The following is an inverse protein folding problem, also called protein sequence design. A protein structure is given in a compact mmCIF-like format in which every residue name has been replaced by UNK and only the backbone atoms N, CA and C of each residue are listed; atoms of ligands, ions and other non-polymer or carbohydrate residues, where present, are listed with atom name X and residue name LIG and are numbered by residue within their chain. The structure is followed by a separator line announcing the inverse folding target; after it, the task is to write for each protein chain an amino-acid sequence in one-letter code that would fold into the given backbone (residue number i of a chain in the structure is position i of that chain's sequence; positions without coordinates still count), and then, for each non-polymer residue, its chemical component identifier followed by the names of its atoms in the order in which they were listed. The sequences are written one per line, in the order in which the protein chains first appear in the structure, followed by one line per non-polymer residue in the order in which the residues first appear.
data_IF_742712675111
#
_entry.id   IF_742712675111
#
_cell.length_a   1.000
_cell.length_b   1.000
_cell.length_c   1.000
_cell.angle_alpha   90.00
_cell.angle_beta   90.00
_cell.angle_gamma   90.00
#
_symmetry.space_group_name_H-M   'P 1'
#
loop_
_entity.id
_entity.type
_entity.pdbx_description
1 polymer ?
#
# COMPACT_ATOMS: atom_id res chain seq x y z
N UNK A 1 24.23 -1.28 29.67
CA UNK A 1 22.48 -0.91 29.66
C UNK A 1 22.06 -2.35 28.42
N UNK A 2 21.52 -2.88 28.59
CA UNK A 2 20.88 -3.55 27.14
C UNK A 2 20.03 -2.32 26.50
N UNK A 3 20.19 -2.60 25.22
CA UNK A 3 19.22 -1.44 24.20
C UNK A 3 17.90 -1.96 24.75
N UNK A 4 17.29 -0.81 25.08
CA UNK A 4 15.93 -1.07 25.21
C UNK A 4 15.42 -1.04 23.62
N UNK A 5 14.36 -2.58 23.56
CA UNK A 5 13.57 -2.73 22.51
C UNK A 5 12.87 -1.26 22.02
N UNK A 6 12.76 -1.29 20.58
CA UNK A 6 12.11 0.12 20.38
C UNK A 6 10.75 -0.44 20.08
N UNK A 7 9.70 0.33 20.49
CA UNK A 7 8.16 0.37 20.84
C UNK A 7 7.74 0.13 19.37
N UNK A 8 7.05 -0.72 18.78
CA UNK A 8 6.08 -0.79 17.13
C UNK A 8 5.13 -0.36 17.43
N UNK A 9 4.42 0.33 16.63
CA UNK A 9 2.48 0.92 17.04
C UNK A 9 2.52 0.10 15.43
N UNK A 10 1.75 -0.59 15.94
CA UNK A 10 0.59 -0.92 14.25
C UNK A 10 -0.72 -0.46 14.44
N UNK A 11 -1.11 -0.09 13.34
CA UNK A 11 -2.49 0.34 13.25
C UNK A 11 -3.25 -0.67 12.15
N UNK A 12 -4.60 -1.03 12.55
CA UNK A 12 -5.56 -1.40 11.79
C UNK A 12 -7.04 -0.71 11.87
N UNK A 13 -7.32 -0.18 10.40
CA UNK A 13 -8.40 0.41 10.19
C UNK A 13 -9.38 -0.83 9.59
N UNK A 14 -10.74 -0.59 9.89
CA UNK A 14 -12.04 -1.73 10.01
C UNK A 14 -13.15 -1.05 9.40
N UNK A 15 -13.21 -1.46 8.68
CA UNK A 15 -14.83 -0.92 7.91
C UNK A 15 -15.77 -2.49 7.79
N UNK A 16 -16.52 -2.97 8.01
CA UNK A 16 -17.10 -4.20 7.91
C UNK A 16 -16.80 -5.23 7.51
N UNK A 17 -15.74 -5.73 8.01
CA UNK A 17 -14.23 -6.85 8.36
C UNK A 17 -14.71 -7.80 8.98
N UNK A 18 -15.98 -8.56 9.32
CA UNK A 18 -16.16 -9.11 10.44
C UNK A 18 -15.70 -10.45 10.13
N UNK A 19 -15.74 -11.09 8.66
CA UNK A 19 -15.46 -12.32 8.60
C UNK A 19 -13.94 -12.52 8.59
N UNK A 20 -13.01 -11.37 8.52
CA UNK A 20 -11.51 -11.45 8.44
C UNK A 20 -10.94 -10.47 10.01
N UNK A 21 -11.95 -9.87 10.42
CA UNK A 21 -11.23 -9.00 11.46
C UNK A 21 -10.31 -9.59 12.63
N UNK A 22 -10.87 -11.00 13.37
CA UNK A 22 -10.35 -12.17 14.24
C UNK A 22 -9.24 -12.36 13.37
N UNK A 23 -9.02 -13.27 12.79
CA UNK A 23 -7.88 -13.36 11.81
C UNK A 23 -6.75 -12.49 11.67
N UNK A 24 -6.65 -10.90 11.51
CA UNK A 24 -6.21 -10.29 11.55
C UNK A 24 -5.69 -9.81 13.05
N UNK A 25 -6.54 -9.50 13.66
CA UNK A 25 -5.94 -9.28 15.47
C UNK A 25 -4.63 -10.03 16.07
N UNK A 26 -5.68 -11.82 15.98
CA UNK A 26 -4.81 -12.31 15.84
C UNK A 26 -3.31 -12.77 15.61
N UNK A 27 -3.48 -12.44 14.43
CA UNK A 27 -2.16 -11.83 13.84
C UNK A 27 -1.12 -11.37 14.25
N UNK A 28 -1.51 -10.29 14.90
CA UNK A 28 -1.27 -9.44 15.34
C UNK A 28 -0.35 -9.69 16.74
N UNK A 29 -1.33 -10.31 17.43
CA UNK A 29 -1.53 -10.46 19.42
C UNK A 29 -0.50 -12.01 19.39
N UNK A 30 -0.23 -12.40 18.32
CA UNK A 30 0.54 -13.73 17.93
C UNK A 30 2.01 -13.60 17.87
N UNK A 31 2.55 -12.36 17.45
CA UNK A 31 3.64 -11.71 17.44
C UNK A 31 4.52 -12.31 18.10
N UNK A 32 5.85 -12.43 18.43
CA UNK A 32 6.48 -12.86 19.50
C UNK A 32 7.53 -11.83 19.34
N UNK A 33 7.48 -10.27 19.28
CA UNK A 33 8.56 -9.23 19.37
C UNK A 33 7.25 -8.93 20.42
N UNK A 34 7.92 -7.59 21.31
CA UNK A 34 7.36 -7.15 22.49
C UNK A 34 8.58 -5.57 22.63
N UNK A 35 8.09 -4.98 22.87
CA UNK A 35 6.61 -4.18 22.93
C UNK A 35 6.33 -4.06 21.54
N UNK A 36 4.81 -4.32 21.48
CA UNK A 36 4.07 -3.56 20.71
C UNK A 36 2.75 -3.18 20.87
N UNK A 37 2.44 -1.55 20.76
CA UNK A 37 1.63 -0.67 20.63
C UNK A 37 0.57 -0.78 19.63
N UNK A 38 -0.66 -1.96 20.06
CA UNK A 38 -1.81 -1.95 19.03
C UNK A 38 -2.88 -1.49 18.85
N UNK A 39 -3.45 -0.75 17.64
CA UNK A 39 -4.52 0.24 17.63
C UNK A 39 -5.63 0.07 16.72
N UNK A 40 -6.51 -0.01 16.64
CA UNK A 40 -7.61 -1.19 15.69
C UNK A 40 -8.33 0.79 15.80
N UNK A 41 -9.17 1.17 14.45
CA UNK A 41 -9.99 2.09 14.33
C UNK A 41 -11.21 1.43 13.61
N UNK A 42 -12.37 1.80 13.89
CA UNK A 42 -13.50 1.01 13.04
C UNK A 42 -14.41 2.19 12.96
N UNK A 43 -14.46 1.82 11.66
CA UNK A 43 -15.59 3.31 10.67
C UNK A 43 -16.81 3.21 11.31
N UNK A 44 -17.67 2.72 12.30
CA UNK A 44 -18.65 2.36 12.68
C UNK A 44 -19.33 1.12 12.06
N UNK A 45 -18.87 0.04 11.94
CA UNK A 45 -19.37 -1.17 11.54
C UNK A 45 -20.90 -2.32 11.97
N UNK A 46 -21.37 -2.00 11.06
CA UNK A 46 -22.67 -2.94 12.38
C UNK A 46 -22.74 -4.37 11.53
N UNK A 47 -21.95 -5.15 10.96
CA UNK A 47 -21.69 -6.39 10.46
C UNK A 47 -21.16 -7.46 11.49
N UNK A 48 -21.20 -7.24 12.60
CA UNK A 48 -20.56 -8.03 14.31
C UNK A 48 -18.75 -7.70 14.28
N UNK A 49 -18.66 -6.48 13.44
CA UNK A 49 -17.20 -6.64 13.97
C UNK A 49 -16.82 -5.90 15.01
N UNK A 50 -17.58 -5.24 15.64
CA UNK A 50 -17.45 -4.39 17.11
C UNK A 50 -17.68 -5.44 17.97
N UNK A 51 -18.36 -6.44 18.32
CA UNK A 51 -18.69 -7.77 18.83
C UNK A 51 -17.30 -8.64 18.80
N UNK A 52 -16.90 -8.62 17.39
CA UNK A 52 -15.38 -9.45 17.56
C UNK A 52 -14.44 -8.41 18.68
N UNK A 53 -14.18 -6.76 18.05
CA UNK A 53 -12.84 -6.46 19.05
C UNK A 53 -13.94 -6.25 20.39
N UNK A 54 -15.09 -6.36 20.99
CA UNK A 54 -14.85 -6.30 22.57
C UNK A 54 -14.42 -7.74 22.85
N UNK A 55 -14.76 -8.95 22.37
CA UNK A 55 -14.52 -10.42 22.99
C UNK A 55 -13.33 -10.22 22.78
N UNK A 56 -12.00 -9.32 22.96
CA UNK A 56 -10.55 -9.24 22.84
C UNK A 56 -10.42 -8.44 24.09
N UNK A 57 -11.23 -7.93 24.87
CA UNK A 57 -11.25 -6.90 26.21
C UNK A 57 -10.32 -5.80 26.17
N UNK A 58 -9.47 -5.37 27.18
CA UNK A 58 -8.33 -4.44 27.05
C UNK A 58 -7.06 -4.74 26.24
N UNK A 59 -6.55 -5.99 25.53
CA UNK A 59 -5.49 -6.43 25.28
C UNK A 59 -4.92 -5.35 24.00
N UNK A 60 -6.00 -4.66 23.31
CA UNK A 60 -5.22 -2.84 22.46
C UNK A 60 -6.39 -2.02 22.42
N UNK A 61 -5.81 -1.26 22.11
CA UNK A 61 -6.94 0.18 22.29
C UNK A 61 -7.35 0.05 20.72
N UNK A 62 -8.97 -0.27 20.99
CA UNK A 62 -10.00 0.05 19.63
C UNK A 62 -10.88 1.12 20.06
N UNK A 63 -11.44 1.72 18.91
CA UNK A 63 -12.62 2.77 18.93
C UNK A 63 -13.46 2.30 17.88
N UNK A 64 -14.95 2.81 17.50
CA UNK A 64 -15.99 2.04 16.50
C UNK A 64 -16.44 3.85 16.15
N UNK A 65 -16.50 4.21 15.50
CA UNK A 65 -17.06 5.77 15.38
C UNK A 65 -17.02 6.17 13.33
N UNK A 66 -18.29 6.91 12.73
CA UNK A 66 -18.05 6.81 12.27
C UNK A 66 -16.84 8.01 11.70
N UNK A 67 -15.98 7.49 10.64
CA UNK A 67 -14.12 7.85 9.91
C UNK A 67 -14.66 8.79 8.88
N UNK A 68 -13.47 9.48 8.51
CA UNK A 68 -13.11 9.66 7.12
C UNK A 68 -12.81 8.76 5.97
N UNK A 69 -12.88 7.33 6.16
CA UNK A 69 -12.19 6.49 5.47
C UNK A 69 -10.91 5.64 5.59
N UNK A 70 -10.76 4.87 5.05
CA UNK A 70 -9.32 3.87 5.52
C UNK A 70 -8.55 4.98 5.52
N UNK A 71 -7.71 6.10 5.27
CA UNK A 71 -6.38 6.46 5.56
C UNK A 71 -6.81 7.59 6.74
N UNK A 72 -7.26 7.97 6.83
CA UNK A 72 -8.33 8.82 7.82
C UNK A 72 -7.84 8.08 9.27
N UNK A 73 -8.56 6.94 9.39
CA UNK A 73 -8.20 5.91 10.21
C UNK A 73 -7.43 5.41 10.50
N UNK A 74 -6.33 5.48 9.72
CA UNK A 74 -4.72 4.90 9.86
C UNK A 74 -3.82 6.28 10.30
N UNK A 75 -4.43 7.39 10.01
CA UNK A 75 -3.64 9.06 10.21
C UNK A 75 -4.00 8.79 11.63
N UNK A 76 -5.37 8.66 12.16
CA UNK A 76 -5.28 8.83 13.83
C UNK A 76 -4.84 7.94 14.58
N UNK A 77 -4.41 6.44 13.75
CA UNK A 77 -3.57 5.66 15.03
C UNK A 77 -2.42 6.12 15.07
N UNK A 78 -2.12 6.94 13.43
CA UNK A 78 -0.30 7.34 13.71
C UNK A 78 -0.13 8.62 14.44
N UNK A 79 -1.20 9.18 14.21
CA UNK A 79 -0.93 10.32 15.42
C UNK A 79 -0.98 10.38 16.81
N UNK A 80 -1.56 8.72 17.05
CA UNK A 80 -1.39 8.44 18.64
C UNK A 80 -0.04 7.55 18.68
N UNK A 81 0.30 6.94 17.78
CA UNK A 81 1.30 6.20 17.77
C UNK A 81 2.72 6.56 18.71
N UNK A 82 3.24 6.15 19.77
CA UNK A 82 4.10 6.26 20.37
C UNK A 82 5.55 5.14 19.79
N UNK A 83 5.41 4.47 19.11
CA UNK A 83 6.54 3.87 18.82
C UNK A 83 7.00 4.47 17.86
N UNK A 84 8.50 3.61 17.67
CA UNK A 84 9.93 4.52 17.09
C UNK A 84 9.69 3.67 15.62
N UNK A 85 8.97 2.57 15.60
CA UNK A 85 9.00 1.84 14.60
C UNK A 85 7.21 2.04 13.99
N UNK A 86 6.67 1.97 13.24
CA UNK A 86 5.51 1.89 12.64
C UNK A 86 4.71 1.53 11.33
N UNK A 87 3.88 0.63 11.68
CA UNK A 87 3.08 0.09 9.92
C UNK A 87 1.96 0.48 10.41
N UNK A 88 0.62 -0.45 9.25
CA UNK A 88 -0.76 -0.69 9.37
C UNK A 88 -0.63 -2.09 8.53
N UNK A 89 -1.75 -2.48 9.32
CA UNK A 89 -2.39 -3.98 8.75
C UNK A 89 -3.71 -3.64 8.40
N UNK A 90 -3.97 -3.45 6.85
CA UNK A 90 -5.88 -3.96 7.04
C UNK A 90 -6.44 -4.88 7.59
N UNK A 91 -7.95 -4.93 8.28
CA UNK A 91 -8.45 -5.76 8.73
C UNK A 91 -8.91 -6.80 8.29
N UNK A 92 -9.01 -7.40 6.57
CA UNK A 92 -8.69 -8.38 5.59
C UNK A 92 -7.06 -9.05 5.72
N UNK A 93 -6.21 -8.91 5.84
CA UNK A 93 -4.58 -8.97 5.63
C UNK A 93 -4.65 -9.96 7.34
N UNK A 94 -3.23 -10.06 6.94
CA UNK A 94 -2.75 -11.09 8.36
C UNK A 94 -1.03 -10.85 7.89
N UNK A 95 -0.79 -10.83 9.37
CA UNK A 95 0.82 -10.78 9.95
C UNK A 95 1.28 -12.39 9.89
N UNK A 96 2.15 -12.94 9.03
CA UNK A 96 3.23 -13.86 9.20
C UNK A 96 3.84 -13.97 10.83
N UNK A 97 4.32 -15.04 11.49
CA UNK A 97 4.65 -15.00 13.02
C UNK A 97 6.35 -14.58 12.23
N UNK A 98 6.49 -14.02 13.77
CA UNK A 98 8.39 -13.34 13.09
C UNK A 98 8.03 -11.90 12.88
N UNK A 99 7.43 -11.59 11.78
CA UNK A 99 7.35 -10.37 10.86
C UNK A 99 7.94 -9.14 11.71
N UNK A 100 7.05 -8.52 12.41
CA UNK A 100 7.67 -7.16 13.31
C UNK A 100 8.99 -8.03 14.07
N UNK A 101 9.29 -8.96 14.12
CA UNK A 101 10.91 -8.98 15.01
C UNK A 101 11.17 -9.23 13.58
N UNK A 102 11.49 -9.46 12.54
CA UNK A 102 12.73 -9.25 11.45
C UNK A 102 11.98 -7.74 10.70
N UNK A 103 11.33 -7.09 10.97
CA UNK A 103 11.47 -5.74 10.30
C UNK A 103 12.21 -4.98 11.16
N UNK A 104 11.71 -5.37 12.52
CA UNK A 104 12.54 -4.33 13.99
C UNK A 104 14.04 -5.09 13.75
N UNK A 105 14.32 -6.24 13.37
CA UNK A 105 16.20 -6.37 13.15
C UNK A 105 16.53 -5.70 12.33
N UNK A 106 15.83 -5.58 11.38
CA UNK A 106 16.50 -5.26 9.58
C UNK A 106 16.44 -3.67 9.73
N UNK A 107 15.83 -2.50 10.34
CA UNK A 107 15.61 -1.68 10.79
C UNK A 107 16.84 -1.05 12.06
N UNK A 108 16.94 -1.94 12.96
CA UNK A 108 17.74 -1.95 13.99
C UNK A 108 19.29 -1.70 13.23
N UNK A 109 19.79 -2.61 12.24
CA UNK A 109 20.78 -3.23 11.59
C UNK A 109 21.44 -2.11 10.38
N UNK A 110 20.39 -1.75 10.47
CA UNK A 110 20.79 -0.43 9.21
C UNK A 110 20.00 0.98 9.38
N UNK A 111 20.65 1.53 10.75
CA UNK A 111 20.44 2.67 10.89
C UNK A 111 19.82 4.09 10.12
N UNK A 112 20.32 4.10 8.64
CA UNK A 112 20.35 4.89 8.00
C UNK A 112 19.09 4.55 6.83
N UNK A 113 18.85 3.19 7.27
CA UNK A 113 17.27 2.92 6.23
C UNK A 113 15.90 3.69 6.69
N UNK A 114 15.18 4.23 6.51
CA UNK A 114 13.76 4.70 6.90
C UNK A 114 12.33 3.25 6.46
N UNK A 115 12.55 2.69 5.49
CA UNK A 115 11.23 1.91 5.52
C UNK A 115 12.11 0.41 4.95
N UNK A 116 11.22 -0.64 5.68
CA UNK A 116 12.09 -2.00 5.20
C UNK A 116 10.41 -2.54 4.89
N UNK A 117 10.66 -3.87 4.23
CA UNK A 117 9.34 -4.29 3.72
C UNK A 117 9.96 -5.65 2.78
N UNK A 118 8.87 -7.01 3.70
CA UNK A 118 9.55 -8.66 3.45
C UNK A 118 8.15 -8.32 1.33
N UNK A 119 8.53 -10.33 1.53
CA UNK A 119 7.58 -10.88 1.02
C UNK A 119 6.06 -10.83 1.30
N UNK A 120 5.01 -10.93 0.51
CA UNK A 120 4.01 -11.40 0.95
C UNK A 120 3.50 -12.56 -0.04
N UNK A 121 2.31 -13.18 0.31
CA UNK A 121 1.49 -14.38 -0.45
C UNK A 121 0.08 -13.65 -0.90
N UNK A 122 -0.85 -13.69 -1.87
CA UNK A 122 -2.12 -13.30 -1.82
C UNK A 122 -2.92 -14.55 -1.95
N UNK A 123 -3.57 -14.55 -0.97
CA UNK A 123 -4.69 -15.51 -0.52
C UNK A 123 -6.31 -14.99 -0.71
N UNK A 124 -6.73 -16.12 -1.08
CA UNK A 124 -8.31 -16.10 -1.11
C UNK A 124 -9.01 -15.87 -0.06
N UNK A 125 -10.46 -15.79 -0.34
CA UNK A 125 -11.40 -15.29 0.81
C UNK A 125 -11.29 -16.48 2.39
N UNK A 126 -10.72 -17.90 2.22
CA UNK A 126 -10.65 -18.55 2.78
C UNK A 126 -9.00 -18.85 3.67
N UNK A 127 -8.30 -18.00 2.77
CA UNK A 127 -6.47 -17.60 3.39
C UNK A 127 -6.04 -18.95 2.38
N UNK A 128 -6.59 -19.29 1.63
CA UNK A 128 -5.38 -20.26 1.00
C UNK A 128 -4.64 -19.86 -0.07
N UNK A 129 -3.09 -19.96 -0.25
CA UNK A 129 -2.43 -19.16 -1.27
C UNK A 129 -3.07 -19.23 -2.59
N UNK A 130 -2.99 -18.33 -3.44
CA UNK A 130 -3.15 -17.86 -4.58
C UNK A 130 -1.94 -17.56 -5.63
N UNK A 131 -1.12 -16.90 -5.17
CA UNK A 131 0.40 -16.54 -5.96
C UNK A 131 1.34 -15.84 -5.11
N UNK A 132 2.37 -15.24 -5.38
CA UNK A 132 3.16 -14.79 -4.44
C UNK A 132 3.25 -13.24 -4.67
N UNK A 133 2.98 -11.78 -3.81
CA UNK A 133 3.11 -10.64 -4.24
C UNK A 133 3.98 -10.62 -4.97
N UNK A 134 4.16 -9.68 -6.07
CA UNK A 134 5.56 -9.82 -7.32
C UNK A 134 6.62 -8.39 -6.33
N UNK A 135 6.93 -8.63 -4.67
CA UNK A 135 8.17 -7.58 -4.28
C UNK A 135 9.03 -8.39 -4.94
N UNK A 136 10.31 -7.21 -4.62
CA UNK A 136 11.50 -7.04 -5.17
C UNK A 136 12.64 -6.32 -4.43
N UNK A 137 13.75 -6.66 -4.96
CA UNK A 137 14.83 -5.24 -4.31
C UNK A 137 14.07 -3.88 -4.60
N UNK A 138 14.42 -2.94 -3.73
CA UNK A 138 13.72 -1.89 -4.01
C UNK A 138 14.47 -1.46 -5.37
N UNK A 139 13.65 -0.57 -6.45
CA UNK A 139 14.32 0.33 -7.53
C UNK A 139 12.97 1.33 -7.64
N UNK A 140 13.75 2.43 -7.73
CA UNK A 140 12.53 3.70 -7.97
C UNK A 140 12.21 4.11 -9.24
N UNK A 141 12.79 3.59 -10.34
CA UNK A 141 12.18 3.54 -11.59
C UNK A 141 11.19 2.34 -11.48
N UNK A 142 11.26 1.39 -11.39
CA UNK A 142 10.62 0.45 -11.32
C UNK A 142 9.00 0.76 -10.15
N UNK A 143 9.35 1.25 -9.67
CA UNK A 143 8.29 2.04 -8.36
C UNK A 143 7.06 2.82 -8.90
N UNK A 144 7.64 3.54 -10.14
CA UNK A 144 6.79 4.36 -11.02
C UNK A 144 5.78 3.38 -11.79
N UNK A 145 6.66 2.45 -12.29
CA UNK A 145 6.01 1.35 -13.18
C UNK A 145 4.91 0.43 -12.83
N UNK A 146 5.34 0.47 -11.79
CA UNK A 146 4.46 -0.90 -10.54
C UNK A 146 4.73 -1.00 -9.12
N UNK A 147 3.75 -0.94 -8.37
CA UNK A 147 3.86 -1.45 -6.92
C UNK A 147 4.12 -2.24 -6.45
N UNK A 148 5.30 -2.35 -6.21
CA UNK A 148 6.26 -4.24 -5.30
C UNK A 148 5.90 -3.85 -4.06
N UNK A 149 5.70 -2.59 -3.35
CA UNK A 149 5.95 -2.70 -2.02
C UNK A 149 4.34 -3.04 -1.42
N UNK A 150 4.51 -4.59 -0.76
CA UNK A 150 3.37 -5.27 -0.07
C UNK A 150 3.16 -4.46 0.94
N UNK A 151 1.57 -3.53 0.89
CA UNK A 151 1.69 -2.91 2.41
C UNK A 151 1.52 -3.79 3.41
N UNK A 152 0.81 -4.63 3.82
CA UNK A 152 0.98 -5.20 4.86
C UNK A 152 2.53 -6.02 5.71
N UNK A 153 2.77 -5.89 4.72
CA UNK A 153 4.39 -6.24 4.91
C UNK A 153 5.79 -5.18 5.09
N UNK A 154 5.11 -4.06 5.32
CA UNK A 154 6.11 -2.92 5.13
C UNK A 154 5.78 -2.25 6.23
N UNK A 155 7.24 -1.67 7.45
CA UNK A 155 7.41 -1.36 8.20
C UNK A 155 8.21 0.20 8.14
N UNK A 156 8.16 1.07 8.34
CA UNK A 156 8.75 2.65 8.71
C UNK A 156 9.43 3.13 10.07
N UNK A 157 10.08 3.90 9.74
CA UNK A 157 10.39 4.81 11.07
C UNK A 157 9.47 5.92 11.05
N UNK A 158 8.97 5.86 12.15
CA UNK A 158 7.81 6.89 12.70
C UNK A 158 8.10 8.47 12.76
N UNK A 159 9.67 8.91 12.23
CA UNK A 159 10.18 10.06 12.11
C UNK A 159 9.54 10.49 10.71
N UNK A 160 9.57 9.40 9.84
CA UNK A 160 9.34 9.62 8.36
C UNK A 160 7.77 10.49 7.73
N UNK A 161 6.76 10.88 9.07
CA UNK A 161 5.89 11.50 9.47
C UNK A 161 6.03 12.93 9.72
N UNK A 162 6.80 13.01 10.48
CA UNK A 162 7.81 14.90 10.43
C UNK A 162 8.30 15.10 9.33
N UNK A 163 8.64 14.51 8.16
CA UNK A 163 9.40 14.70 7.10
C UNK A 163 8.56 15.26 5.77
N UNK A 164 8.22 13.66 5.79
CA UNK A 164 6.88 13.63 4.15
C UNK A 164 5.11 13.87 4.77
N UNK A 165 4.93 14.12 6.28
CA UNK A 165 3.78 13.74 6.73
C UNK A 165 2.35 12.55 6.59
N UNK A 166 1.47 12.52 6.80
CA UNK A 166 0.71 11.53 6.68
C UNK A 166 0.06 10.79 5.65
N UNK A 167 -0.81 9.78 5.73
CA UNK A 167 -1.50 9.12 4.14
C UNK A 167 -2.28 10.65 3.50
N UNK A 168 -2.20 10.52 2.35
CA UNK A 168 -3.05 11.48 1.89
C UNK A 168 -4.81 10.74 1.76
N UNK A 169 -5.61 11.52 2.49
CA UNK A 169 -7.04 11.26 2.14
C UNK A 169 -7.56 11.61 0.62
N UNK A 170 -7.18 12.28 -0.28
CA UNK A 170 -7.20 12.38 -1.23
C UNK A 170 -7.40 11.94 -2.39
N UNK A 171 -6.69 10.50 -1.98
CA UNK A 171 -6.34 9.16 -2.97
C UNK A 171 -6.55 8.10 -2.12
N UNK A 172 -8.06 7.84 -2.06
CA UNK A 172 -8.14 6.76 -0.68
C UNK A 172 -8.39 5.44 -1.04
N UNK A 173 -7.93 4.91 -2.30
CA UNK A 173 -7.75 3.99 -3.02
C UNK A 173 -5.97 3.39 -3.13
N UNK A 174 -5.71 4.61 -3.26
CA UNK A 174 -3.73 4.61 -3.60
C UNK A 174 -2.78 5.24 -2.96
N UNK A 175 -3.69 5.41 -1.48
CA UNK A 175 -2.68 6.53 -0.80
C UNK A 175 -1.54 5.75 -0.05
N UNK A 176 -1.23 4.19 0.03
CA UNK A 176 0.23 3.46 0.26
C UNK A 176 0.90 3.90 -0.85
N UNK A 177 0.21 3.79 -2.21
CA UNK A 177 1.27 3.84 -3.03
C UNK A 177 1.71 5.24 -3.36
N UNK A 178 1.01 6.35 -3.52
CA UNK A 178 1.04 7.53 -3.59
C UNK A 178 2.25 7.86 -1.82
N UNK A 179 2.05 7.21 -0.87
CA UNK A 179 2.98 7.49 0.51
C UNK A 179 4.15 7.11 -0.42
N UNK A 180 4.52 5.67 -0.73
CA UNK A 180 5.57 5.09 -1.83
C UNK A 180 6.35 6.10 -2.30
N UNK A 181 5.57 6.68 -2.82
CA UNK A 181 6.27 7.79 -4.37
C UNK A 181 6.79 8.61 -3.33
N UNK A 182 5.90 9.27 -2.81
CA UNK A 182 6.38 10.61 -1.64
C UNK A 182 7.61 10.42 -1.01
N UNK A 183 7.58 9.66 -0.47
CA UNK A 183 9.25 9.40 0.43
C UNK A 183 10.27 8.89 -0.46
N UNK A 184 10.14 8.07 -1.43
CA UNK A 184 11.11 8.08 -2.69
C UNK A 184 11.49 8.91 -3.06
N UNK A 185 10.10 9.75 -3.71
CA UNK A 185 10.79 11.23 -4.17
C UNK A 185 11.53 12.07 -3.31
N UNK A 186 11.34 12.10 -2.35
CA UNK A 186 12.38 12.89 -0.89
C UNK A 186 13.46 12.52 -0.82
N UNK A 187 13.95 11.20 -1.29
CA UNK A 187 15.23 10.49 -0.97
C UNK A 187 14.82 9.55 0.68
N UNK A 188 13.99 8.91 0.48
CA UNK A 188 13.94 7.74 1.71
C UNK A 188 14.53 6.81 1.20
N UNK A 189 15.21 6.20 2.32
CA UNK A 189 15.86 4.64 2.08
C UNK A 189 15.17 3.42 2.46
N UNK A 190 14.87 2.38 1.21
CA UNK A 190 14.04 1.33 1.19
C UNK A 190 15.44 0.20 1.62
N UNK A 191 14.33 -0.91 1.95
CA UNK A 191 15.24 -2.14 2.22
C UNK A 191 14.58 -2.84 2.10
N UNK A 192 14.88 -3.87 1.00
CA UNK A 192 13.65 -5.56 0.87
C UNK A 192 14.57 -6.04 1.67
N UNK A 193 13.43 -6.83 2.32
CA UNK A 193 14.32 -8.36 3.30
C UNK A 193 13.67 -9.48 2.25
N UNK A 194 14.01 -10.55 2.27
CA UNK A 194 14.01 -11.48 1.56
C UNK A 194 12.84 -12.86 2.20
N UNK A 195 12.28 -12.57 3.15
CA UNK A 195 11.28 -13.25 4.28
C UNK A 195 9.87 -13.10 4.14
N UNK A 196 8.93 -14.01 3.89
CA UNK A 196 7.88 -13.52 3.81
C UNK A 196 6.98 -13.51 5.54
N UNK A 197 6.06 -11.98 5.39
CA UNK A 197 5.99 -11.19 6.55
C UNK A 197 4.61 -11.43 6.36
N UNK A 198 3.94 -11.25 5.61
CA UNK A 198 2.54 -11.13 5.52
C UNK A 198 1.62 -11.76 4.28
N UNK A 199 -0.03 -12.28 4.37
CA UNK A 199 -0.59 -12.26 3.63
C UNK A 199 -1.65 -11.00 3.49
N UNK A 200 -1.64 -10.99 2.11
CA UNK A 200 -2.61 -9.79 1.64
C UNK A 200 -3.58 -10.86 0.72
N UNK A 201 -5.37 -10.98 1.59
CA UNK A 201 -6.55 -11.36 0.60
C UNK A 201 -6.71 -10.79 -0.35
N UNK A 202 -7.18 -11.38 -1.27
CA UNK A 202 -8.11 -11.46 -2.36
C UNK A 202 -9.70 -11.88 -2.37
N UNK A 203 -10.17 -11.05 -2.49
CA UNK A 203 -11.91 -11.50 -2.16
C UNK A 203 -12.83 -10.27 -2.82
N UNK A 204 -14.36 -10.95 -2.98
CA UNK A 204 -14.94 -9.85 -4.02
C UNK A 204 -15.29 -8.77 -3.77
N UNK A 205 -15.37 -8.55 -1.92
CA UNK A 205 -15.54 -7.07 -1.58
C UNK A 205 -14.74 -5.99 -1.36
N UNK A 206 -13.15 -7.02 -1.98
CA UNK A 206 -11.90 -6.03 -1.60
C UNK A 206 -11.30 -5.18 -2.62
N UNK A 207 -11.75 -3.78 -2.45
CA UNK A 207 -11.42 -2.54 -2.83
C UNK A 207 -10.99 -2.32 -4.18
N UNK A 208 -9.86 -2.82 -4.50
CA UNK A 208 -8.51 -3.46 -5.43
C UNK A 208 -9.49 -4.32 -6.47
N UNK A 209 -10.66 -5.19 -6.72
CA UNK A 209 -10.93 -5.70 -7.43
C UNK A 209 -12.32 -4.87 -7.66
N UNK A 210 -13.04 -4.34 -7.19
CA UNK A 210 -14.05 -3.41 -6.95
C UNK A 210 -14.12 -2.32 -7.92
N UNK A 211 -13.15 -1.42 -7.56
CA UNK A 211 -12.84 -0.34 -7.82
C UNK A 211 -11.67 0.02 -9.47
N UNK A 212 -11.61 -0.99 -9.61
CA UNK A 212 -10.34 -0.93 -10.73
C UNK A 212 -9.90 0.46 -11.54
N UNK A 213 -11.23 0.72 -11.86
CA UNK A 213 -10.75 1.73 -12.93
C UNK A 213 -10.67 3.03 -11.92
N UNK A 214 -11.06 3.60 -10.56
CA UNK A 214 -11.09 4.17 -10.14
C UNK A 214 -9.51 4.59 -9.44
N UNK A 215 -8.97 3.06 -8.97
CA UNK A 215 -7.43 3.30 -8.99
C UNK A 215 -6.65 3.20 -9.85
N UNK A 216 -6.71 2.86 -11.15
CA UNK A 216 -5.96 3.83 -12.18
C UNK A 216 -6.05 5.10 -12.53
N UNK A 217 -7.42 6.16 -12.41
CA UNK A 217 -7.42 6.95 -12.38
C UNK A 217 -6.22 7.76 -11.12
N UNK A 218 -6.56 7.74 -9.87
CA UNK A 218 -5.69 7.79 -9.04
C UNK A 218 -4.81 7.62 -8.95
N UNK A 219 -4.41 6.17 -9.54
CA UNK A 219 -2.36 6.46 -10.12
C UNK A 219 -1.66 7.78 -11.14
N UNK A 220 -2.78 7.83 -12.50
CA UNK A 220 -2.58 8.59 -13.10
C UNK A 220 -2.23 9.95 -12.43
N UNK A 221 -3.68 10.19 -11.37
CA UNK A 221 -3.31 11.50 -11.32
C UNK A 221 -2.33 11.75 -10.27
N UNK A 222 -2.05 11.08 -9.26
CA UNK A 222 -1.23 10.96 -8.55
C UNK A 222 0.64 11.23 -8.89
N UNK A 223 0.53 10.18 -10.14
CA UNK A 223 1.56 10.61 -10.68
C UNK A 223 2.04 11.63 -11.37
N UNK A 224 1.10 12.05 -12.28
CA UNK A 224 1.24 13.65 -12.57
C UNK A 224 1.16 14.58 -11.61
N UNK A 225 0.59 14.62 -10.55
CA UNK A 225 1.10 15.34 -9.15
C UNK A 225 2.77 15.39 -8.77
N UNK A 226 3.20 14.41 -8.30
CA UNK A 226 4.55 14.05 -7.85
C UNK A 226 5.56 14.22 -8.91
N UNK A 227 5.31 13.49 -10.34
CA UNK A 227 6.35 13.40 -10.82
C UNK A 227 6.14 14.31 -12.36
N UNK A 228 5.37 14.80 -12.53
CA UNK A 228 4.48 15.47 -13.55
C UNK A 228 4.65 14.76 -14.95
N UNK A 229 4.46 13.25 -14.78
CA UNK A 229 4.18 12.15 -15.72
C UNK A 229 3.56 11.30 -15.31
N UNK A 230 2.97 10.17 -15.95
CA UNK A 230 2.62 8.84 -16.19
C UNK A 230 3.68 7.83 -16.71
N UNK A 231 3.86 6.78 -15.28
CA UNK A 231 4.59 5.45 -15.60
C UNK A 231 3.68 4.57 -17.45
N UNK A 232 4.49 4.51 -17.98
CA UNK A 232 4.42 3.65 -19.07
C UNK A 232 3.14 2.79 -18.48
N UNK A 233 3.58 1.57 -18.04
CA UNK A 233 2.87 0.67 -17.51
C UNK A 233 1.25 0.72 -17.11
N UNK A 234 1.45 1.72 -16.03
CA UNK A 234 0.01 2.21 -15.27
C UNK A 234 -0.56 3.03 -16.54
N UNK A 235 -0.30 3.12 -17.81
CA UNK A 235 -1.02 4.28 -18.48
C UNK A 235 -1.64 3.25 -19.50
N UNK A 236 -1.00 1.66 -19.92
CA UNK A 236 -1.18 0.69 -20.76
C UNK A 236 -2.34 -0.07 -19.96
N UNK A 237 -2.22 0.26 -18.78
CA UNK A 237 -2.90 -0.62 -17.80
C UNK A 237 -4.47 -0.11 -17.83
N UNK A 238 -4.61 1.23 -17.52
CA UNK A 238 -5.73 2.28 -18.04
C UNK A 238 -6.34 2.12 -19.26
N UNK A 239 -5.95 2.07 -20.08
CA UNK A 239 -6.27 1.65 -21.79
C UNK A 239 -6.79 0.42 -21.81
N UNK A 240 -6.19 -0.53 -21.07
CA UNK A 240 -6.93 -1.53 -21.70
C UNK A 240 -8.02 -1.88 -20.23
N UNK A 241 -8.39 -1.10 -19.48
CA UNK A 241 -9.40 -0.96 -18.70
C UNK A 241 -10.38 -0.60 -19.83
N UNK A 242 -10.14 0.38 -19.80
CA UNK A 242 -11.01 1.40 -20.82
C UNK A 242 -11.81 0.71 -21.65
N UNK A 243 -10.57 -0.01 -22.56
CA UNK A 243 -11.41 -0.75 -23.77
C UNK A 243 -12.43 -2.29 -23.41
N UNK A 244 -11.90 -2.95 -22.07
CA UNK A 244 -12.55 -3.81 -21.65
C UNK A 244 -14.08 -3.05 -20.86
N UNK A 245 -14.37 -2.56 -20.30
CA UNK A 245 -15.48 -1.83 -19.82
C UNK A 245 -16.53 -1.19 -20.71
N UNK A 246 -15.88 -0.14 -21.99
CA UNK A 246 -16.74 0.75 -22.76
C UNK A 246 -16.85 0.27 -24.25
N UNK A 247 -16.39 -1.05 -24.47
CA UNK A 247 -16.66 -1.83 -25.88
C UNK A 247 -16.29 -1.07 -26.98
N UNK A 248 -15.31 -0.01 -27.25
CA UNK A 248 -15.32 0.71 -28.63
C UNK A 248 -14.06 0.58 -29.74
N UNK A 249 -13.83 1.77 -30.49
CA UNK A 249 -13.23 1.43 -31.51
C UNK A 249 -11.72 1.63 -30.96
N UNK A 250 -11.46 1.36 -29.47
CA UNK A 250 -10.00 1.62 -29.21
C UNK A 250 -9.60 0.03 -29.05
N UNK A 251 -10.52 -0.91 -29.91
CA UNK A 251 -10.04 -2.61 -29.85
C UNK A 251 -9.50 -2.83 -30.27
N UNK A 252 -8.58 -1.50 -31.66
CA UNK A 252 -7.72 -1.72 -32.40
C UNK A 252 -6.41 -1.36 -31.59
N UNK A 253 -6.00 -1.41 -30.61
CA UNK A 253 -4.75 -1.59 -29.49
C UNK A 253 -4.35 -2.66 -29.32
N UNK A 254 -3.27 -3.00 -30.24
CA UNK A 254 -3.07 -4.81 -30.32
C UNK A 254 -2.60 -5.19 -29.08
N UNK A 255 -2.89 -6.63 -28.86
CA UNK A 255 -2.42 -7.39 -27.70
C UNK A 255 -0.73 -7.32 -27.81
N UNK A 256 -0.34 -7.75 -26.70
CA UNK A 256 1.42 -7.93 -26.15
C UNK A 256 2.11 -8.43 -27.18
N UNK A 257 1.89 -9.13 -28.05
CA UNK A 257 2.44 -9.38 -29.42
C UNK A 257 2.61 -8.25 -30.54
N UNK A 258 2.20 -7.03 -30.67
CA UNK A 258 2.47 -6.33 -31.56
C UNK A 258 3.35 -4.88 -31.26
N UNK A 259 4.33 -4.62 -30.72
CA UNK A 259 4.99 -3.57 -30.38
C UNK A 259 4.50 -2.57 -31.33
N UNK A 260 4.70 -2.37 -32.91
CA UNK A 260 5.02 -1.69 -33.69
C UNK A 260 3.47 -0.53 -33.74
N UNK A 261 2.10 -1.60 -33.97
CA UNK A 261 1.01 -1.05 -33.73
C UNK A 261 0.54 0.14 -32.73
N UNK A 262 1.48 -0.40 -31.09
CA UNK A 262 1.29 0.39 -29.86
C UNK A 262 1.86 1.81 -30.53
N UNK A 263 2.82 2.17 -31.48
CA UNK A 263 3.69 3.02 -31.49
C UNK A 263 2.62 4.09 -32.06
N UNK A 264 1.88 3.43 -33.15
CA UNK A 264 0.29 4.46 -34.12
C UNK A 264 -0.50 4.71 -33.03
N UNK A 265 -0.86 3.81 -31.57
CA UNK A 265 -2.01 4.35 -31.55
C UNK A 265 -1.44 5.49 -30.10
N UNK A 266 -0.29 5.48 -30.17
CA UNK A 266 0.58 6.92 -29.02
C UNK A 266 0.42 8.10 -29.82
N UNK A 267 0.16 8.07 -31.18
CA UNK A 267 1.01 9.63 -31.87
C UNK A 267 0.16 10.31 -31.38
N UNK A 268 -1.04 10.16 -31.32
CA UNK A 268 -2.37 11.53 -31.01
C UNK A 268 -2.20 11.86 -29.89
N UNK A 269 -1.82 10.69 -28.85
CA UNK A 269 -1.49 11.46 -26.93
C UNK A 269 -0.29 12.30 -27.02
N UNK A 270 0.44 11.75 -27.74
CA UNK A 270 1.94 12.53 -28.18
C UNK A 270 1.68 14.00 -28.59
N UNK A 271 1.13 14.03 -29.38
CA UNK A 271 0.71 15.27 -30.18
C UNK A 271 -0.21 16.04 -29.42
N UNK A 272 -0.96 15.61 -28.17
CA UNK A 272 -1.75 16.53 -27.81
C UNK A 272 -1.17 16.92 -27.00
N UNK A 273 -0.56 16.30 -26.16
CA UNK A 273 0.41 16.67 -24.99
C UNK A 273 1.44 17.80 -25.28
N UNK A 274 1.67 17.33 -26.82
CA UNK A 274 2.79 18.83 -27.15
C UNK A 274 2.33 20.08 -27.26
N UNK A 275 1.09 19.65 -27.47
CA UNK A 275 0.34 20.87 -27.27
C UNK A 275 -0.24 21.78 -25.82
N UNK A 276 -0.16 21.00 -24.95
CA UNK A 276 -0.97 21.13 -23.96
C UNK A 276 0.41 20.94 -22.47
N UNK A 277 1.55 20.79 -22.85
CA UNK A 277 2.40 20.74 -21.95
C UNK A 277 2.62 19.52 -21.27
N UNK A 278 4.07 19.11 -20.68
CA UNK A 278 4.71 18.10 -20.42
C UNK A 278 5.39 16.72 -21.27
N UNK A 279 6.57 16.33 -20.24
CA UNK A 279 7.32 15.24 -20.75
C UNK A 279 6.21 14.37 -21.01
N UNK A 280 6.42 13.36 -21.76
CA UNK A 280 5.31 12.61 -22.35
C UNK A 280 5.61 11.24 -22.18
N UNK A 281 7.01 10.67 -21.46
CA UNK A 281 7.47 9.50 -21.39
C UNK A 281 8.79 9.72 -19.72
N UNK A 282 8.58 8.64 -19.05
CA UNK A 282 9.56 8.32 -17.89
C UNK A 282 11.00 8.16 -18.89
N UNK A 283 11.77 9.05 -18.22
CA UNK A 283 13.70 8.67 -18.23
C UNK A 283 13.89 8.34 -17.07
N UNK A 284 14.67 7.52 -16.91
CA UNK A 284 15.64 6.86 -16.06
C UNK A 284 16.15 8.52 -15.62
N UNK A 285 16.10 8.87 -13.57
CA UNK A 285 16.86 10.03 -13.56
C UNK A 285 15.96 11.26 -13.25
N UNK A 286 14.96 11.27 -13.85
CA UNK A 286 13.80 12.56 -13.58
C UNK A 286 12.85 12.57 -12.75
N UNK A 287 13.38 13.04 -11.41
CA UNK A 287 12.44 13.02 -10.38
C UNK A 287 12.75 14.19 -10.26
N UNK A 288 11.80 15.12 -9.86
CA UNK A 288 11.47 16.74 -9.61
C UNK A 288 11.96 16.25 -7.85
N UNK A 289 12.66 17.26 -7.64
CA UNK A 289 12.92 17.73 -5.73
C UNK A 289 12.02 18.21 -5.66
#
# INVERSE_FOLDING_TARGET
MPATRPVVTLVTPSYRQAPYLRACVESVLGQSYEPIEYQVFDGGSEDGSVEILRSFGDRFFWRSESDGGQAAAINAGLHRARGEIVGFLNSDDVLLPGAIAAAVKALSENPDVDVVYGRAAVVDAAGRRLRPFPTRAFDRDVLVQHCFISQPAAFWRRSLHDRFGYFSTEFDHTFDYEFWLRLAGGGAKFLHVDEAWACAREHGEAKSQRLRGEIFRQIRDLQLRHLGYCGRNWWEQYLRHLRDEKGGWWVLLPGKKDQRLYRLAWWPYALWRRKFGGPLFYRPGHWRA
#
